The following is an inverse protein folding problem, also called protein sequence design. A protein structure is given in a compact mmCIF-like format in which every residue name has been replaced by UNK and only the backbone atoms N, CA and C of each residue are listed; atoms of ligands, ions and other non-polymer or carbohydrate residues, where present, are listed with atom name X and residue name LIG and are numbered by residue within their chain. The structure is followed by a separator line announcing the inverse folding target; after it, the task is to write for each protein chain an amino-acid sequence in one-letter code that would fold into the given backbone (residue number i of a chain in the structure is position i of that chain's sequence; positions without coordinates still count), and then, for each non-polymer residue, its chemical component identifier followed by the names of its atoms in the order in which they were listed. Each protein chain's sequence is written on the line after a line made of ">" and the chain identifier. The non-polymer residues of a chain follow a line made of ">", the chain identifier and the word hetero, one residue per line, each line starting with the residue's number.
data_IF_648209628787
#
_entry.id   IF_648209628787
#
_cell.length_a   1.000
_cell.length_b   1.000
_cell.length_c   1.000
_cell.angle_alpha   90.00
_cell.angle_beta   90.00
_cell.angle_gamma   90.00
#
_symmetry.space_group_name_H-M   'P 1'
#
loop_
_entity.id
_entity.type
_entity.pdbx_description
1 polymer ?
#
# COMPACT_ATOMS: atom_id res chain seq x y z
N UNK A 1 -10.73 27.22 -2.37
CA UNK A 1 -10.64 25.70 -2.41
C UNK A 1 -11.45 24.76 -3.25
N UNK A 2 -11.43 25.03 -4.58
CA UNK A 2 -12.17 24.29 -5.49
C UNK A 2 -12.06 22.99 -5.00
N UNK A 3 -13.67 22.61 -4.62
CA UNK A 3 -13.87 20.60 -4.56
C UNK A 3 -13.80 20.38 -3.07
N UNK A 4 -13.40 21.12 -2.21
CA UNK A 4 -13.18 20.90 -0.90
C UNK A 4 -14.69 21.07 0.02
N UNK A 5 -15.05 19.96 0.57
CA UNK A 5 -16.34 20.19 1.31
C UNK A 5 -16.23 21.46 2.29
N UNK A 6 -17.35 21.92 2.19
CA UNK A 6 -17.36 23.24 3.04
C UNK A 6 -17.38 23.66 4.17
N UNK A 7 -17.51 22.62 5.24
CA UNK A 7 -17.47 22.39 6.18
C UNK A 7 -15.91 21.91 6.44
N UNK A 8 -15.43 21.59 5.78
CA UNK A 8 -13.34 21.55 6.01
C UNK A 8 -13.31 22.38 5.60
N UNK A 9 -13.36 23.21 4.08
CA UNK A 9 -12.64 24.46 4.21
C UNK A 9 -12.54 25.15 4.65
N UNK A 10 -14.31 25.46 5.60
CA UNK A 10 -14.33 26.81 6.54
C UNK A 10 -13.35 26.42 7.57
N UNK A 11 -13.28 25.36 8.46
CA UNK A 11 -12.18 25.20 9.30
C UNK A 11 -11.16 25.18 8.93
N UNK A 12 -10.55 25.04 7.97
CA UNK A 12 -9.20 25.25 7.32
C UNK A 12 -8.70 26.76 7.41
N UNK A 13 -9.56 26.90 6.93
CA UNK A 13 -9.42 28.87 6.91
C UNK A 13 -9.17 29.46 7.74
N UNK A 14 -10.36 29.05 9.35
CA UNK A 14 -10.22 29.38 10.53
C UNK A 14 -8.99 29.19 11.26
N UNK A 15 -7.78 28.48 10.94
CA UNK A 15 -6.98 28.18 11.10
C UNK A 15 -5.64 28.27 10.53
N UNK A 16 -6.05 29.17 9.62
CA UNK A 16 -4.42 29.78 8.49
C UNK A 16 -4.26 28.44 7.62
N UNK A 17 -4.95 27.64 8.00
CA UNK A 17 -4.55 26.65 6.77
C UNK A 17 -4.66 26.57 5.19
N UNK A 18 -4.21 25.95 4.29
CA UNK A 18 -4.23 26.77 2.72
C UNK A 18 -4.81 25.16 2.33
N UNK A 19 -5.27 25.56 0.95
CA UNK A 19 -5.36 24.09 0.09
C UNK A 19 -4.23 22.96 -0.55
N UNK A 20 -2.98 23.56 0.25
CA UNK A 20 -2.10 22.04 0.42
C UNK A 20 -1.83 21.54 1.57
N UNK A 21 -2.85 21.78 2.31
CA UNK A 21 -3.03 21.30 3.64
C UNK A 21 -4.12 20.30 3.54
N UNK A 22 -4.28 20.46 2.61
CA UNK A 22 -5.47 18.71 2.60
C UNK A 22 -6.05 18.12 0.79
N UNK A 23 -6.10 17.23 0.76
CA UNK A 23 -6.10 16.62 -0.72
C UNK A 23 -7.32 15.61 -0.53
N UNK A 24 -7.91 15.23 -1.66
CA UNK A 24 -8.87 14.41 -2.00
C UNK A 24 -7.66 13.03 -2.21
N UNK A 25 -8.14 11.87 -2.02
CA UNK A 25 -7.00 10.61 -1.53
C UNK A 25 -7.86 9.90 -2.88
N UNK A 26 -9.37 9.90 -2.62
CA UNK A 26 -10.75 9.17 -3.70
C UNK A 26 -11.59 9.97 -3.21
N UNK A 27 -12.66 9.47 -4.26
CA UNK A 27 -13.87 10.35 -4.62
C UNK A 27 -14.42 10.53 -3.43
N UNK A 28 -14.79 12.11 -2.80
CA UNK A 28 -15.53 12.50 -1.74
C UNK A 28 -14.85 12.05 -0.33
N UNK A 29 -13.78 12.19 -0.36
CA UNK A 29 -12.18 11.22 0.98
C UNK A 29 -11.29 12.34 1.12
N UNK A 30 -11.14 12.83 1.95
CA UNK A 30 -10.20 13.88 2.37
C UNK A 30 -9.01 13.73 3.12
N UNK A 31 -8.29 14.04 2.98
CA UNK A 31 -6.77 13.94 3.90
C UNK A 31 -6.16 15.37 3.94
N UNK A 32 -6.00 15.29 5.74
CA UNK A 32 -5.59 16.62 6.28
C UNK A 32 -4.18 16.41 6.89
N UNK A 33 -3.53 17.14 6.47
CA UNK A 33 -2.11 17.19 6.72
C UNK A 33 -1.91 17.30 8.55
N UNK A 34 -0.82 16.54 9.21
CA UNK A 34 -0.61 16.43 10.79
C UNK A 34 -0.62 17.79 11.19
N UNK A 35 0.22 18.91 10.35
CA UNK A 35 0.22 20.14 10.98
C UNK A 35 -1.12 21.35 10.85
N UNK A 36 -1.83 20.59 10.17
CA UNK A 36 -3.52 21.48 9.81
C UNK A 36 -4.28 20.72 11.34
N UNK A 37 -4.36 19.35 11.46
CA UNK A 37 -4.92 19.34 12.30
C UNK A 37 -4.51 19.73 13.80
N UNK A 38 -3.01 19.74 14.22
CA UNK A 38 -2.05 20.22 15.47
C UNK A 38 -3.00 21.42 15.96
N UNK A 39 -3.17 22.39 14.28
CA UNK A 39 -3.90 24.32 14.36
C UNK A 39 -5.29 23.61 14.65
N UNK A 40 -5.84 22.94 14.27
CA UNK A 40 -7.64 22.59 14.52
C UNK A 40 -7.74 22.41 16.34
N UNK A 41 -6.59 21.70 16.57
CA UNK A 41 -6.37 21.10 18.13
C UNK A 41 -6.37 22.54 18.69
N UNK A 42 -5.55 23.15 18.48
CA UNK A 42 -5.62 24.49 18.76
C UNK A 42 -6.25 25.52 18.76
N UNK A 43 -6.88 25.76 17.65
CA UNK A 43 -8.04 26.42 17.71
C UNK A 43 -9.24 25.96 18.23
N UNK A 44 -9.91 24.72 18.59
CA UNK A 44 -10.51 24.76 19.47
C UNK A 44 -10.38 24.40 21.28
N UNK A 45 -9.29 24.77 21.43
CA UNK A 45 -8.70 24.33 22.96
C UNK A 45 -8.87 22.81 23.51
N UNK A 46 -8.60 21.52 22.26
CA UNK A 46 -8.55 20.58 22.84
C UNK A 46 -7.57 20.01 23.58
N UNK A 47 -8.09 19.62 24.78
CA UNK A 47 -7.45 19.04 25.89
C UNK A 47 -7.27 17.63 25.71
N UNK A 48 -6.06 17.01 25.83
CA UNK A 48 -6.31 15.79 25.75
C UNK A 48 -5.94 15.02 27.40
N UNK A 49 -6.64 13.63 27.30
CA UNK A 49 -6.02 12.82 28.33
C UNK A 49 -4.92 12.02 28.44
N UNK A 50 -4.40 11.76 29.26
CA UNK A 50 -3.40 10.69 29.34
C UNK A 50 -3.44 9.31 28.43
N UNK A 51 -2.75 8.97 27.54
CA UNK A 51 -2.83 8.07 26.77
C UNK A 51 -3.40 6.67 27.78
N UNK A 52 -4.26 5.90 27.16
CA UNK A 52 -4.19 4.63 27.82
C UNK A 52 -3.77 3.34 26.77
N UNK A 53 -2.48 2.92 27.17
CA UNK A 53 -2.21 1.37 26.10
C UNK A 53 -2.77 0.37 26.63
N UNK A 54 -3.59 0.05 25.13
CA UNK A 54 -4.73 -1.27 25.22
C UNK A 54 -3.86 -2.47 24.92
N UNK A 55 -2.78 -2.32 24.59
CA UNK A 55 -1.93 -3.55 23.78
C UNK A 55 -0.65 -3.24 23.59
N UNK A 56 0.45 -4.01 23.91
CA UNK A 56 1.54 -3.67 23.62
C UNK A 56 2.61 -4.71 23.22
N UNK A 57 2.62 -5.35 22.06
CA UNK A 57 3.74 -6.24 21.96
C UNK A 57 4.98 -5.89 21.26
N UNK A 58 6.02 -6.15 22.08
CA UNK A 58 6.91 -5.52 21.52
C UNK A 58 7.86 -6.74 20.96
N UNK A 59 7.56 -7.69 20.28
CA UNK A 59 8.01 -8.47 19.50
C UNK A 59 7.50 -8.40 18.30
N UNK A 60 6.16 -8.74 18.49
CA UNK A 60 5.72 -8.52 17.39
C UNK A 60 5.62 -6.93 16.52
N UNK A 61 5.51 -5.88 17.12
CA UNK A 61 5.89 -4.54 17.05
C UNK A 61 4.45 -4.38 17.30
N UNK A 62 3.52 -4.34 17.84
CA UNK A 62 1.75 -4.43 17.75
C UNK A 62 2.14 -3.21 19.16
N UNK A 63 1.14 -2.55 18.76
CA UNK A 63 0.87 -1.14 19.99
C UNK A 63 -0.25 -1.15 19.38
N UNK A 64 -1.73 -0.81 20.53
CA UNK A 64 -2.98 -0.40 20.61
C UNK A 64 -2.56 0.98 21.80
N UNK A 65 -3.25 2.62 21.59
CA UNK A 65 -3.53 3.05 22.36
C UNK A 65 -5.04 3.79 22.17
N UNK A 66 -5.59 3.82 23.41
CA UNK A 66 -6.61 5.18 23.63
C UNK A 66 -6.29 6.04 24.08
N UNK A 67 -6.76 7.25 22.85
CA UNK A 67 -6.97 8.78 23.53
C UNK A 67 -8.05 8.77 23.44
N UNK A 68 -8.58 10.05 24.56
CA UNK A 68 -9.84 10.81 25.03
C UNK A 68 -9.20 12.47 25.09
N UNK A 69 -10.52 13.07 24.58
CA UNK A 69 -10.01 14.37 24.54
C UNK A 69 -11.35 15.02 24.36
N UNK A 70 -11.08 16.41 25.46
CA UNK A 70 -12.36 17.14 24.90
C UNK A 70 -12.70 18.91 24.55
N UNK A 71 -13.08 19.75 23.89
CA UNK A 71 -13.51 20.41 23.42
C UNK A 71 -15.09 21.31 24.57
N UNK A 72 -14.65 22.08 24.96
CA UNK A 72 -15.57 22.48 25.84
C UNK A 72 -16.34 21.34 26.58
N UNK A 73 -17.42 21.38 26.21
CA UNK A 73 -18.77 20.47 26.85
C UNK A 73 -18.59 18.97 25.86
N UNK A 74 -17.97 19.60 24.39
CA UNK A 74 -18.08 17.96 24.00
C UNK A 74 -16.59 16.83 24.37
N UNK A 75 -17.13 15.81 24.41
CA UNK A 75 -16.11 14.38 24.29
C UNK A 75 -15.53 13.92 23.47
N UNK A 76 -14.64 13.56 23.09
CA UNK A 76 -14.42 12.47 21.65
C UNK A 76 -13.11 11.07 22.50
N UNK A 77 -13.42 10.53 22.03
CA UNK A 77 -11.93 8.89 22.08
C UNK A 77 -11.77 8.41 20.63
N UNK A 78 -10.68 7.45 20.60
CA UNK A 78 -10.72 6.62 19.85
C UNK A 78 -9.13 6.17 20.10
N UNK A 79 -8.85 4.63 19.23
CA UNK A 79 -8.15 3.70 19.27
C UNK A 79 -7.32 3.95 18.34
N UNK A 80 -5.89 4.29 18.46
CA UNK A 80 -5.05 4.26 17.43
C UNK A 80 -4.02 2.81 17.55
N UNK A 81 -3.39 2.46 16.43
CA UNK A 81 -2.84 1.67 15.83
C UNK A 81 -1.67 1.46 14.93
N UNK A 82 -0.44 0.90 15.44
CA UNK A 82 0.76 0.63 14.67
C UNK A 82 0.79 -0.70 14.90
N UNK A 83 1.14 -1.27 13.57
CA UNK A 83 1.42 -2.62 12.96
C UNK A 83 2.57 -3.18 12.02
N UNK A 84 3.11 -4.19 11.83
CA UNK A 84 4.21 -4.10 10.58
C UNK A 84 3.55 -3.77 9.31
N UNK A 85 1.65 -4.28 9.17
CA UNK A 85 1.17 -3.84 8.26
C UNK A 85 0.55 -2.80 7.97
N UNK A 86 0.56 -1.71 8.75
CA UNK A 86 0.50 -0.82 8.74
C UNK A 86 1.07 0.88 9.31
N UNK A 87 2.43 -0.07 9.75
CA UNK A 87 3.52 1.34 10.02
C UNK A 87 4.87 0.66 9.48
N UNK A 88 5.39 1.28 9.00
CA UNK A 88 6.82 0.90 8.55
C UNK A 88 8.01 1.76 9.61
N UNK A 89 7.76 2.50 10.39
CA UNK A 89 8.44 3.59 11.16
C UNK A 89 8.95 2.61 12.56
N UNK A 90 10.25 2.73 13.31
CA UNK A 90 10.85 1.97 14.33
C UNK A 90 10.06 2.61 15.76
N UNK A 91 8.87 3.50 16.00
CA UNK A 91 8.24 4.26 16.72
C UNK A 91 6.76 3.98 16.74
N UNK A 92 6.56 2.51 17.36
CA UNK A 92 5.25 2.13 17.33
C UNK A 92 3.98 3.04 18.08
N UNK A 93 4.74 3.17 19.10
CA UNK A 93 3.69 3.88 20.33
C UNK A 93 3.74 5.51 19.65
N UNK A 94 4.77 6.01 19.31
CA UNK A 94 4.41 7.31 18.96
C UNK A 94 3.40 7.25 17.83
N UNK A 95 3.55 6.30 16.88
CA UNK A 95 2.95 6.30 15.39
C UNK A 95 1.05 6.00 16.22
N UNK A 96 0.46 5.07 17.19
CA UNK A 96 -0.31 4.77 17.42
C UNK A 96 -1.02 5.79 18.26
N UNK A 97 0.02 6.52 19.45
CA UNK A 97 -0.70 8.08 19.72
C UNK A 97 -1.10 8.99 18.91
N UNK A 98 -0.32 8.96 17.72
CA UNK A 98 -0.82 10.33 16.99
C UNK A 98 -1.74 9.76 16.13
N UNK A 99 -2.14 8.54 15.53
CA UNK A 99 -3.38 8.30 15.09
C UNK A 99 -4.66 8.01 15.90
N UNK A 100 -4.15 7.48 16.99
CA UNK A 100 -5.78 8.11 18.28
C UNK A 100 -5.85 9.73 18.24
N UNK A 101 -4.97 10.41 18.72
CA UNK A 101 -4.85 11.86 18.70
C UNK A 101 -5.58 12.24 17.36
N UNK A 102 -5.30 12.03 16.25
CA UNK A 102 -5.69 12.80 14.92
C UNK A 102 -7.59 12.32 14.44
N UNK A 103 -7.75 11.19 14.77
CA UNK A 103 -9.21 10.51 15.01
C UNK A 103 -10.06 11.78 15.89
N UNK A 104 -9.44 11.63 17.32
CA UNK A 104 -10.18 12.99 18.37
C UNK A 104 -10.31 13.90 17.95
N UNK A 105 -9.20 14.47 17.47
CA UNK A 105 -9.44 15.89 16.56
C UNK A 105 -10.46 16.00 15.27
N UNK A 106 -10.52 15.32 14.68
CA UNK A 106 -11.94 15.06 13.56
C UNK A 106 -13.17 15.04 13.93
N UNK A 107 -13.00 14.29 15.49
CA UNK A 107 -14.19 13.93 15.77
C UNK A 107 -14.52 14.93 16.39
N UNK A 108 -13.92 15.93 17.43
CA UNK A 108 -14.48 17.13 18.27
C UNK A 108 -14.70 18.28 17.35
N UNK A 109 -13.50 18.22 16.03
CA UNK A 109 -13.85 18.87 14.44
C UNK A 109 -14.89 18.68 14.28
N UNK A 110 -16.07 17.68 14.13
CA UNK A 110 -17.41 17.48 13.43
C UNK A 110 -16.67 17.46 11.93
N UNK A 111 -15.79 16.65 11.57
CA UNK A 111 -14.94 16.58 10.19
C UNK A 111 -14.56 15.40 10.20
N UNK A 112 -15.02 14.35 10.62
CA UNK A 112 -14.64 12.37 10.87
C UNK A 112 -15.75 11.63 9.78
N UNK A 113 -15.02 11.13 8.89
CA UNK A 113 -15.92 10.11 8.41
C UNK A 113 -15.22 11.17 6.50
N UNK A 114 -15.45 12.46 7.03
CA UNK A 114 -15.00 13.15 5.50
C UNK A 114 -13.71 13.74 5.63
N UNK A 115 -13.14 13.44 6.66
CA UNK A 115 -11.75 13.43 6.37
C UNK A 115 -11.03 12.84 7.36
N UNK A 116 -10.06 12.25 6.97
CA UNK A 116 -8.83 11.30 7.32
C UNK A 116 -7.83 12.46 7.71
N UNK A 117 -6.68 11.63 8.79
CA UNK A 117 -5.26 12.08 8.82
C UNK A 117 -4.28 11.92 7.64
N UNK A 118 -3.29 12.39 7.99
CA UNK A 118 -1.91 12.15 6.53
C UNK A 118 -1.54 10.74 6.53
N UNK A 119 -1.48 9.94 7.41
CA UNK A 119 -1.20 8.91 8.15
C UNK A 119 -2.16 7.46 7.31
N UNK A 120 -3.17 8.09 7.99
CA UNK A 120 -4.74 6.91 7.17
C UNK A 120 -4.44 6.74 5.69
N UNK A 121 -4.57 8.13 5.42
CA UNK A 121 -3.95 8.70 3.40
C UNK A 121 -2.98 8.16 2.42
N UNK A 122 -2.18 7.45 3.87
CA UNK A 122 -1.03 7.08 2.76
C UNK A 122 -1.30 5.29 3.24
N UNK A 123 -1.78 5.15 3.66
CA UNK A 123 -2.90 3.54 4.14
C UNK A 123 -3.38 3.37 3.02
N UNK A 124 -4.86 4.33 2.42
CA UNK A 124 -5.69 4.12 1.19
C UNK A 124 -4.34 4.40 -0.14
N UNK A 125 -3.03 5.25 -0.49
CA UNK A 125 -2.42 4.58 -1.34
C UNK A 125 -1.62 3.79 -1.71
N UNK A 126 -1.34 3.03 -0.46
CA UNK A 126 -0.95 1.73 -0.87
C UNK A 126 -1.73 0.93 -0.70
N UNK A 127 -3.24 0.80 -0.38
CA UNK A 127 -4.13 -0.41 -0.62
C UNK A 127 -4.21 -0.39 -2.36
N UNK A 128 -4.67 1.07 -2.82
CA UNK A 128 -4.64 1.51 -4.06
C UNK A 128 -4.01 1.37 -4.90
N UNK A 129 -2.59 1.57 -4.58
CA UNK A 129 -1.43 0.44 -5.39
C UNK A 129 -1.60 -0.85 -5.58
N UNK A 130 -1.50 -1.38 -4.72
CA UNK A 130 -1.49 -3.36 -4.51
C UNK A 130 -2.64 -3.72 -5.18
N UNK A 131 -3.89 -2.95 -4.59
CA UNK A 131 -5.39 -3.39 -5.72
C UNK A 131 -4.76 -2.66 -7.36
N UNK A 132 -4.43 -2.00 -7.99
CA UNK A 132 -4.05 -1.73 -9.20
C UNK A 132 -2.57 -2.30 -9.96
N UNK A 133 -2.02 -3.14 -9.01
CA UNK A 133 -0.79 -3.79 -9.42
C UNK A 133 -1.36 -5.53 -9.37
N UNK A 134 -2.52 -5.73 -8.76
CA UNK A 134 -2.76 -6.97 -8.71
C UNK A 134 -3.48 -7.04 -9.80
N UNK A 135 -4.59 -5.92 -10.74
CA UNK A 135 -5.29 -6.23 -11.58
C UNK A 135 -4.30 -6.19 -12.82
N UNK A 136 -3.62 -5.29 -12.81
CA UNK A 136 -2.53 -5.52 -13.99
C UNK A 136 -1.71 -7.12 -14.59
N UNK A 137 -1.31 -7.43 -12.90
CA UNK A 137 -1.10 -8.75 -12.73
C UNK A 137 -2.50 -10.04 -13.02
N UNK A 138 -2.83 -10.02 -12.94
CA UNK A 138 -4.06 -11.37 -13.54
C UNK A 138 -4.58 -10.66 -14.84
N UNK A 139 -4.76 -9.61 -15.42
CA UNK A 139 -4.56 -9.53 -16.68
C UNK A 139 -3.91 -10.00 -17.32
N UNK A 140 -2.39 -9.38 -17.42
CA UNK A 140 -1.29 -9.95 -17.84
C UNK A 140 -1.15 -11.30 -17.95
N UNK A 141 -1.51 -12.31 -16.68
CA UNK A 141 -1.43 -14.13 -16.39
C UNK A 141 -2.69 -14.51 -17.45
N UNK A 142 -3.81 -13.77 -17.47
CA UNK A 142 -4.83 -13.92 -18.23
C UNK A 142 -4.43 -14.08 -20.10
N UNK A 143 -3.96 -13.09 -20.29
CA UNK A 143 -3.75 -13.01 -21.62
C UNK A 143 -2.06 -13.46 -22.50
N UNK A 144 -1.66 -14.17 -21.19
CA UNK A 144 -0.27 -15.23 -21.51
C UNK A 144 -0.77 -16.74 -20.79
N UNK A 145 -1.94 -16.86 -20.56
CA UNK A 145 -2.21 -18.35 -19.73
C UNK A 145 -1.59 -19.68 -20.59
N UNK A 146 -1.38 -19.57 -21.54
CA UNK A 146 -0.86 -20.44 -22.65
C UNK A 146 0.78 -20.57 -22.16
N UNK A 147 1.22 -19.96 -22.88
CA UNK A 147 2.37 -19.50 -22.16
C UNK A 147 3.37 -19.83 -20.73
N UNK A 148 2.32 -19.23 -20.02
CA UNK A 148 2.67 -19.73 -18.46
C UNK A 148 2.20 -21.39 -18.35
N UNK A 149 1.29 -21.74 -18.67
CA UNK A 149 1.11 -23.25 -18.36
C UNK A 149 2.25 -24.06 -19.31
N UNK A 150 2.88 -23.65 -20.66
CA UNK A 150 3.79 -24.53 -20.34
C UNK A 150 5.38 -24.24 -19.74
N UNK A 151 5.70 -23.24 -19.56
CA UNK A 151 6.47 -22.90 -18.88
C UNK A 151 6.47 -23.50 -17.34
N UNK A 152 5.11 -23.62 -16.88
CA UNK A 152 4.71 -24.69 -15.69
C UNK A 152 5.29 -25.83 -15.83
N UNK A 153 4.67 -26.08 -17.29
CA UNK A 153 4.82 -28.02 -17.55
C UNK A 153 6.23 -27.99 -17.82
N UNK A 154 7.15 -27.30 -18.34
CA UNK A 154 8.58 -27.92 -18.59
C UNK A 154 9.88 -27.41 -17.62
N UNK A 155 9.18 -26.69 -16.72
CA UNK A 155 9.85 -26.61 -14.67
C UNK A 155 9.48 -27.22 -14.41
N UNK A 156 8.71 -28.46 -14.47
CA UNK A 156 7.25 -29.59 -13.51
C UNK A 156 8.79 -30.57 -13.72
N UNK A 157 9.24 -31.44 -12.33
CA UNK A 157 9.78 -32.65 -11.83
C UNK A 157 11.25 -32.36 -11.34
N UNK A 158 12.31 -33.13 -11.57
CA UNK A 158 13.50 -33.20 -11.07
C UNK A 158 14.96 -32.91 -12.12
N UNK A 159 14.60 -32.68 -13.38
CA UNK A 159 14.93 -32.36 -14.86
C UNK A 159 14.20 -31.13 -15.49
N UNK A 160 14.57 -30.80 -15.32
CA UNK A 160 13.39 -29.19 -15.81
C UNK A 160 14.16 -28.98 -17.53
N UNK A 161 13.11 -29.07 -18.41
CA UNK A 161 13.32 -28.95 -19.58
C UNK A 161 13.49 -26.84 -20.12
N UNK A 162 14.64 -26.44 -19.60
CA UNK A 162 15.37 -25.23 -19.36
C UNK A 162 15.25 -24.67 -20.92
N UNK A 163 15.55 -25.02 -21.62
CA UNK A 163 15.67 -24.32 -23.30
C UNK A 163 13.84 -24.24 -23.55
N UNK A 164 13.40 -25.36 -23.54
CA UNK A 164 11.38 -25.10 -24.19
C UNK A 164 11.15 -23.91 -22.87
N UNK A 165 10.95 -24.39 -21.44
CA UNK A 165 10.85 -23.36 -20.48
C UNK A 165 11.09 -21.77 -20.62
N UNK A 166 12.24 -21.31 -21.39
CA UNK A 166 13.50 -20.06 -21.96
C UNK A 166 12.07 -19.96 -23.31
N UNK A 167 11.89 -20.52 -24.29
CA UNK A 167 11.40 -20.27 -25.62
C UNK A 167 10.16 -19.55 -25.12
N UNK A 168 9.30 -20.80 -24.21
CA UNK A 168 7.42 -19.90 -23.30
C UNK A 168 7.56 -19.06 -23.13
N UNK A 169 8.76 -18.53 -22.49
CA UNK A 169 8.70 -17.33 -21.11
C UNK A 169 9.05 -16.59 -22.50
N UNK A 170 9.98 -16.56 -23.33
CA UNK A 170 10.08 -15.67 -24.16
C UNK A 170 9.14 -15.12 -25.09
N UNK A 171 7.69 -15.78 -25.52
CA UNK A 171 6.91 -15.67 -26.16
C UNK A 171 6.21 -14.35 -25.05
N UNK A 172 6.23 -14.26 -23.95
CA UNK A 172 5.84 -13.28 -23.41
C UNK A 172 6.51 -11.88 -23.16
N UNK A 173 5.81 -10.79 -23.26
CA UNK A 173 6.35 -9.20 -23.97
C UNK A 173 7.04 -8.88 -22.23
N UNK A 174 8.38 -8.42 -22.46
CA UNK A 174 9.27 -8.01 -21.45
C UNK A 174 8.64 -7.17 -20.52
N UNK A 175 7.59 -6.35 -20.84
CA UNK A 175 6.80 -5.54 -19.52
C UNK A 175 5.91 -6.58 -19.41
N UNK A 176 4.84 -7.77 -19.15
CA UNK A 176 4.39 -8.21 -18.70
C UNK A 176 4.93 -9.87 -18.28
N UNK A 177 5.95 -9.98 -18.21
CA UNK A 177 7.38 -10.66 -17.94
C UNK A 177 7.32 -10.38 -16.14
N UNK A 178 7.61 -9.07 -16.27
CA UNK A 178 7.96 -8.77 -14.78
C UNK A 178 6.38 -8.91 -14.28
N UNK A 179 5.30 -8.76 -14.39
CA UNK A 179 4.32 -8.08 -13.58
C UNK A 179 3.96 -10.26 -13.16
N UNK A 180 3.80 -11.00 -14.98
CA UNK A 180 3.52 -11.89 -14.07
C UNK A 180 4.66 -13.15 -13.15
N UNK A 181 5.74 -13.10 -13.04
CA UNK A 181 6.85 -13.91 -12.16
C UNK A 181 7.04 -13.09 -10.80
N UNK A 182 6.66 -11.56 -10.61
CA UNK A 182 6.49 -11.27 -9.21
C UNK A 182 4.95 -11.60 -8.58
N UNK A 183 4.80 -12.17 -7.49
CA UNK A 183 4.29 -12.73 -6.63
C UNK A 183 3.49 -11.60 -5.74
N UNK A 184 1.78 -11.40 -6.38
CA UNK A 184 1.48 -10.88 -4.91
C UNK A 184 1.52 -11.82 -3.60
N UNK A 185 1.26 -10.77 -2.72
CA UNK A 185 1.14 -11.39 -1.01
C UNK A 185 0.74 -13.07 -0.80
N UNK A 186 -0.47 -13.22 -1.53
CA UNK A 186 -0.89 -13.80 -1.78
C UNK A 186 -1.61 -14.41 -3.07
N UNK A 187 -1.65 -15.54 -3.36
CA UNK A 187 -1.68 -16.21 -4.87
C UNK A 187 -0.45 -15.77 -5.85
N UNK A 188 -1.05 -15.79 -7.23
CA UNK A 188 0.00 -16.00 -7.80
C UNK A 188 -0.24 -17.50 -8.74
N UNK A 189 0.39 -16.87 -10.17
CA UNK A 189 0.39 -18.03 -11.13
C UNK A 189 1.55 -19.13 -10.80
N UNK A 190 2.50 -18.79 -10.69
CA UNK A 190 4.37 -19.42 -10.61
C UNK A 190 4.05 -19.56 -8.92
N UNK A 191 4.51 -20.97 -8.82
CA UNK A 191 4.49 -21.43 -7.08
C UNK A 191 6.25 -20.70 -7.04
N UNK A 192 6.70 -20.10 -5.38
CA UNK A 192 7.84 -20.48 -4.92
C UNK A 192 8.85 -21.05 -5.61
N UNK A 193 8.51 -22.45 -5.79
CA UNK A 193 9.70 -23.03 -6.59
C UNK A 193 9.73 -22.77 -8.07
N UNK A 194 8.92 -22.82 -8.87
CA UNK A 194 8.97 -21.98 -10.23
C UNK A 194 9.24 -20.44 -10.35
N UNK A 195 9.13 -19.95 -9.55
CA UNK A 195 10.03 -18.62 -9.42
C UNK A 195 11.49 -18.74 -8.85
N UNK A 196 11.73 -19.63 -8.18
CA UNK A 196 13.37 -19.57 -8.03
C UNK A 196 14.02 -20.49 -9.17
N UNK A 197 13.17 -21.15 -10.39
CA UNK A 197 13.80 -21.87 -11.06
C UNK A 197 13.83 -20.60 -12.17
N UNK A 198 13.09 -19.64 -12.29
CA UNK A 198 12.74 -18.85 -13.75
C UNK A 198 13.88 -17.91 -13.12
N UNK A 199 14.72 -18.04 -11.81
CA UNK A 199 15.43 -16.66 -11.04
C UNK A 199 17.40 -18.23 -11.56
N UNK A 200 16.86 -19.09 -11.81
CA UNK A 200 18.58 -20.15 -11.69
C UNK A 200 18.88 -19.74 -12.74
N UNK A 201 20.67 -19.67 -12.75
CA UNK A 201 21.61 -19.48 -13.38
C UNK A 201 21.38 -20.58 -14.91
N UNK A 202 20.77 -22.02 -14.61
CA UNK A 202 20.06 -22.68 -15.80
C UNK A 202 19.00 -21.82 -16.42
N UNK A 203 18.03 -21.44 -16.48
CA UNK A 203 17.19 -20.70 -17.09
C UNK A 203 17.33 -19.61 -17.70
N UNK A 204 18.31 -18.60 -16.70
CA UNK A 204 18.95 -17.38 -17.52
C UNK A 204 20.11 -17.90 -18.54
N UNK A 205 20.63 -18.76 -18.57
CA UNK A 205 21.66 -19.18 -19.39
C UNK A 205 20.62 -19.99 -20.85
N UNK A 206 19.72 -20.81 -20.48
CA UNK A 206 18.68 -20.99 -21.63
C UNK A 206 18.15 -19.94 -22.41
N UNK A 207 17.59 -19.04 -21.74
CA UNK A 207 16.86 -17.64 -22.10
C UNK A 207 17.86 -16.90 -22.98
N UNK A 208 19.25 -16.76 -22.66
CA UNK A 208 20.38 -16.01 -23.42
C UNK A 208 21.15 -17.07 -24.84
N UNK A 209 20.76 -18.26 -24.70
CA UNK A 209 21.18 -19.05 -26.20
C UNK A 209 19.27 -18.44 -26.93
N UNK A 210 18.44 -18.79 -26.54
CA UNK A 210 17.27 -19.02 -27.34
C UNK A 210 17.47 -17.16 -27.96
N UNK A 211 17.84 -16.16 -27.10
CA UNK A 211 17.80 -14.82 -27.38
C UNK A 211 18.63 -14.69 -29.02
N UNK A 212 20.27 -15.43 -28.74
CA UNK A 212 21.20 -15.36 -29.56
C UNK A 212 20.56 -16.11 -30.68
N UNK A 213 19.76 -17.33 -30.54
CA UNK A 213 19.89 -17.92 -32.49
C UNK A 213 18.53 -17.28 -32.75
N UNK A 214 17.58 -16.38 -32.05
CA UNK A 214 16.61 -15.42 -33.17
C UNK A 214 17.28 -14.49 -33.36
N UNK A 215 18.76 -13.85 -32.85
CA UNK A 215 19.39 -12.76 -33.59
C UNK A 215 20.38 -13.06 -34.76
N UNK A 216 20.59 -14.48 -34.69
CA UNK A 216 21.40 -15.22 -35.62
C UNK A 216 20.07 -15.70 -37.12
N UNK A 217 19.27 -15.50 -37.14
CA UNK A 217 18.57 -15.82 -38.04
C UNK A 217 17.69 -14.47 -38.57
N UNK A 218 17.92 -13.64 -38.07
CA UNK A 218 16.96 -12.22 -38.26
C UNK A 218 18.20 -11.54 -39.33
N UNK A 219 19.64 -12.25 -39.41
CA UNK A 219 20.82 -11.39 -40.08
C UNK A 219 21.04 -12.58 -41.60
N UNK A 220 20.48 -13.49 -41.60
CA UNK A 220 20.30 -14.47 -43.22
C UNK A 220 19.58 -14.33 -43.81
#
# INVERSE_FOLDING_TARGET
>A
MNGIPENISNLLREVGANSTDVWEVRKNTWVVKQKALERIAAHLDIKFDSPKIIHADMESKQVAIEVSGSAGENTAWSIGEAAPYNNKNSYPFAMAEKRAKDRVILKLAGIHGDAYSEEEGDDFKEAERELNWLIAHNEACMDHLGSIYFVKQYLEGDDPKWDSAAEAFSEIPNEDQELIWKAPKKGGFFTTKEREQIKSTDFNQAMKRYLNDQKGELNE
#
